data_IF_488795249253
#
_entry.id   IF_488795249253
#
_cell.length_a   1.000
_cell.length_b   1.000
_cell.length_c   1.000
_cell.angle_alpha   90.00
_cell.angle_beta   90.00
_cell.angle_gamma   90.00
#
_symmetry.space_group_name_H-M   'P 1'
#
loop_
_entity.id
_entity.type
_entity.pdbx_description
1 polymer ?
#
# COMPACT_ATOMS: atom_id res chain seq x y z
N UNK A 1 14.58 10.76 -22.87
CA UNK A 1 15.94 11.10 -22.60
C UNK A 1 16.82 9.91 -22.81
N UNK A 2 17.58 10.10 -23.49
CA UNK A 2 18.90 9.10 -23.64
C UNK A 2 20.39 9.51 -22.47
N UNK A 3 20.97 8.30 -22.69
CA UNK A 3 22.09 9.00 -21.74
C UNK A 3 22.94 9.70 -22.32
N UNK A 4 23.44 9.61 -24.00
CA UNK A 4 23.92 10.94 -24.68
C UNK A 4 23.58 12.26 -24.79
N UNK A 5 21.63 12.24 -24.60
CA UNK A 5 21.39 13.47 -24.45
C UNK A 5 21.71 14.23 -23.16
N UNK A 6 21.84 13.67 -21.97
CA UNK A 6 22.46 13.88 -20.69
C UNK A 6 23.87 14.34 -20.28
N UNK A 7 24.56 13.86 -21.48
CA UNK A 7 26.16 14.17 -21.81
C UNK A 7 26.43 15.65 -22.89
N UNK A 8 25.33 15.57 -23.31
CA UNK A 8 25.26 17.13 -24.54
C UNK A 8 24.80 17.74 -23.78
N UNK A 9 23.99 17.69 -22.65
CA UNK A 9 23.71 18.78 -21.80
C UNK A 9 24.21 19.28 -20.89
N UNK A 10 25.43 18.30 -20.40
CA UNK A 10 26.25 19.06 -19.43
C UNK A 10 27.74 19.16 -19.60
N UNK A 11 28.01 18.83 -21.79
CA UNK A 11 28.74 19.54 -21.75
C UNK A 11 30.69 18.80 -21.44
N UNK A 12 29.61 17.19 -21.43
CA UNK A 12 30.78 16.51 -20.92
C UNK A 12 31.49 14.93 -21.57
N UNK A 13 32.21 15.01 -21.68
CA UNK A 13 32.39 13.66 -22.81
C UNK A 13 33.15 12.99 -21.76
N UNK A 14 31.79 11.85 -20.75
CA UNK A 14 32.63 10.35 -19.66
C UNK A 14 31.89 9.52 -20.49
N UNK A 15 32.90 7.86 -20.90
CA UNK A 15 32.39 7.27 -21.31
C UNK A 15 32.43 6.06 -19.77
N UNK A 16 30.93 5.60 -20.02
CA UNK A 16 30.43 4.58 -18.54
C UNK A 16 30.48 3.43 -19.82
N UNK A 17 30.69 2.36 -18.81
CA UNK A 17 30.20 0.90 -19.37
C UNK A 17 28.53 0.88 -19.78
N UNK A 18 28.13 0.14 -20.97
CA UNK A 18 26.80 0.30 -21.51
C UNK A 18 25.84 -0.23 -20.88
N UNK A 19 26.22 -0.86 -19.73
CA UNK A 19 25.35 -1.63 -18.55
C UNK A 19 25.01 -0.16 -17.32
N UNK A 20 25.53 0.73 -17.76
CA UNK A 20 25.52 1.57 -16.47
C UNK A 20 24.67 2.60 -16.86
N UNK A 21 25.11 3.17 -18.48
CA UNK A 21 24.55 3.98 -19.45
C UNK A 21 23.01 3.96 -19.07
N UNK A 22 22.66 2.33 -19.54
CA UNK A 22 21.27 1.86 -19.54
C UNK A 22 20.40 2.06 -18.45
N UNK A 23 21.52 1.53 -17.24
CA UNK A 23 20.53 1.70 -15.55
C UNK A 23 20.46 2.81 -15.67
N UNK A 24 21.44 4.50 -15.94
CA UNK A 24 21.11 5.43 -15.73
C UNK A 24 19.60 5.96 -16.73
N UNK A 25 19.42 5.70 -18.13
CA UNK A 25 18.49 6.19 -18.68
C UNK A 25 17.07 5.38 -18.44
N UNK A 26 17.06 3.98 -18.11
CA UNK A 26 15.82 3.22 -17.38
C UNK A 26 15.61 4.19 -16.18
N UNK A 27 16.40 4.84 -15.19
CA UNK A 27 16.19 5.23 -13.98
C UNK A 27 15.39 6.50 -13.88
N UNK A 28 16.28 7.41 -14.86
CA UNK A 28 16.09 8.93 -15.31
C UNK A 28 14.32 8.64 -15.67
N UNK A 29 14.12 7.65 -17.16
CA UNK A 29 12.79 7.81 -17.82
C UNK A 29 11.87 7.79 -16.55
N UNK A 30 12.18 6.22 -16.10
CA UNK A 30 11.00 5.51 -15.09
C UNK A 30 11.05 6.11 -13.50
N UNK A 31 11.88 6.70 -13.48
CA UNK A 31 12.21 7.32 -11.92
C UNK A 31 10.42 7.54 -11.59
N UNK A 32 10.21 8.78 -11.75
CA UNK A 32 8.10 8.82 -11.51
C UNK A 32 7.40 7.33 -11.37
N UNK A 33 7.88 6.75 -12.03
CA UNK A 33 6.74 5.13 -12.15
C UNK A 33 7.57 4.25 -11.29
N UNK A 34 8.76 3.96 -11.16
CA UNK A 34 9.16 3.28 -10.13
C UNK A 34 9.11 3.93 -8.40
N UNK A 35 8.76 5.03 -8.16
CA UNK A 35 8.56 6.10 -7.11
C UNK A 35 7.11 5.44 -6.29
N UNK A 36 6.21 5.48 -7.59
CA UNK A 36 5.02 5.57 -7.30
C UNK A 36 4.74 3.88 -7.20
N UNK A 37 5.44 2.90 -7.76
CA UNK A 37 5.32 1.64 -7.64
C UNK A 37 5.79 1.31 -5.73
N UNK A 38 7.16 1.69 -6.07
CA UNK A 38 7.05 1.61 -4.26
C UNK A 38 6.83 1.92 -3.48
N UNK A 39 5.73 3.47 -3.69
CA UNK A 39 5.07 4.08 -2.59
C UNK A 39 3.57 2.99 -2.47
N UNK A 40 3.54 2.29 -3.84
CA UNK A 40 2.21 1.16 -3.64
C UNK A 40 2.68 -0.31 -2.84
N UNK A 41 4.09 -0.75 -3.46
CA UNK A 41 4.21 -2.25 -2.27
C UNK A 41 4.62 -1.35 -0.72
N UNK A 42 4.90 -0.37 -0.60
CA UNK A 42 4.82 -0.29 0.89
C UNK A 42 3.75 0.13 1.38
N UNK A 43 2.53 0.76 0.97
CA UNK A 43 1.02 0.98 1.25
C UNK A 43 0.68 -1.09 1.41
N UNK A 44 0.75 -1.65 0.70
CA UNK A 44 0.67 -3.18 0.48
C UNK A 44 1.03 -3.79 2.11
N UNK A 45 2.33 -3.34 2.16
CA UNK A 45 3.10 -3.85 3.42
C UNK A 45 2.30 -3.45 4.84
N UNK A 46 2.43 -2.30 4.39
CA UNK A 46 1.43 -0.93 6.28
C UNK A 46 -0.13 -2.16 6.05
N UNK A 47 -0.61 -2.63 5.14
CA UNK A 47 -1.84 -2.92 5.24
C UNK A 47 -2.01 -4.56 5.86
N UNK A 48 -0.63 -5.16 5.30
CA UNK A 48 -0.46 -7.16 5.68
C UNK A 48 -0.17 -6.65 7.39
N UNK A 49 0.83 -5.95 7.82
CA UNK A 49 1.30 -5.93 9.00
C UNK A 49 0.32 -5.65 9.73
N UNK A 50 -1.09 -4.68 9.51
CA UNK A 50 -2.31 -4.30 10.40
C UNK A 50 -3.37 -5.46 10.50
N UNK A 51 -2.64 -6.57 11.63
CA UNK A 51 -3.62 -7.66 12.22
C UNK A 51 -5.10 -7.56 12.48
N UNK A 52 -6.01 -8.42 12.24
CA UNK A 52 -7.63 -8.66 12.33
C UNK A 52 -7.15 -9.24 13.63
N UNK A 53 -7.87 -9.23 14.89
CA UNK A 53 -8.03 -10.33 15.65
C UNK A 53 -9.03 -10.79 15.37
N UNK A 54 -8.72 -12.39 15.48
CA UNK A 54 -9.82 -13.65 15.22
C UNK A 54 -11.47 -13.43 15.38
N UNK A 55 -10.96 -12.80 17.45
CA UNK A 55 -12.54 -13.03 18.11
C UNK A 55 -13.26 -11.26 17.36
N UNK A 56 -13.01 -10.47 16.79
CA UNK A 56 -13.38 -9.61 16.23
C UNK A 56 -14.94 -9.52 15.52
N UNK A 57 -15.30 -9.01 16.31
CA UNK A 57 -17.42 -8.59 16.12
C UNK A 57 -17.74 -7.63 15.14
N UNK A 58 -17.89 -7.53 14.04
CA UNK A 58 -18.00 -6.37 13.04
C UNK A 58 -19.33 -6.47 13.08
N UNK A 59 -20.39 -6.55 13.71
CA UNK A 59 -21.62 -6.58 13.74
C UNK A 59 -21.49 -5.19 14.89
N UNK A 60 -20.41 -4.99 15.56
CA UNK A 60 -20.26 -4.13 16.31
C UNK A 60 -19.57 -2.95 16.15
N UNK A 61 -19.62 -3.16 14.80
CA UNK A 61 -18.85 -1.55 13.71
C UNK A 61 -20.26 -0.96 12.91
N UNK A 62 -20.75 -0.07 13.65
CA UNK A 62 -22.19 0.31 13.17
C UNK A 62 -22.13 1.34 11.88
N UNK A 63 -20.68 1.50 11.79
CA UNK A 63 -20.48 2.63 10.75
C UNK A 63 -19.71 1.89 9.31
N UNK A 64 -19.87 0.53 9.58
CA UNK A 64 -19.76 -0.18 8.41
C UNK A 64 -20.87 -0.81 7.49
N UNK A 65 -20.72 -0.74 6.07
CA UNK A 65 -21.52 -0.96 5.04
C UNK A 65 -22.11 -2.65 5.73
N UNK A 66 -23.60 -2.97 5.38
CA UNK A 66 -24.16 -3.84 5.76
C UNK A 66 -23.23 -5.38 4.85
N UNK A 67 -23.27 -5.03 4.03
CA UNK A 67 -22.31 -5.82 2.58
C UNK A 67 -21.26 -6.46 3.05
N UNK A 68 -20.75 -5.31 3.86
CA UNK A 68 -19.11 -4.95 4.17
C UNK A 68 -19.12 -5.85 5.68
N UNK A 69 -19.97 -5.79 6.47
CA UNK A 69 -20.20 -6.62 7.44
C UNK A 69 -20.61 -7.97 7.63
N UNK A 70 -21.68 -8.54 6.82
CA UNK A 70 -21.64 -9.52 5.87
C UNK A 70 -20.65 -10.43 5.70
N UNK A 71 -19.74 -9.76 4.55
CA UNK A 71 -18.61 -10.46 3.74
C UNK A 71 -17.23 -10.57 5.21
N UNK A 72 -17.00 -9.27 5.72
CA UNK A 72 -15.98 -9.48 6.48
C UNK A 72 -16.66 -10.59 7.37
N UNK A 73 -17.51 -11.08 8.00
CA UNK A 73 -17.58 -12.14 9.06
C UNK A 73 -17.57 -13.40 8.34
N UNK A 74 -18.11 -13.54 7.35
CA UNK A 74 -18.14 -15.06 6.47
C UNK A 74 -16.74 -15.06 6.20
N UNK A 75 -15.45 -14.35 5.68
CA UNK A 75 -14.61 -14.45 5.28
C UNK A 75 -13.52 -14.46 6.23
N UNK A 76 -13.80 -14.12 7.82
CA UNK A 76 -12.93 -13.49 8.68
C UNK A 76 -11.26 -13.23 8.06
N UNK A 77 -11.14 -12.00 7.76
CA UNK A 77 -9.86 -11.70 7.39
C UNK A 77 -9.17 -11.44 7.92
N UNK A 78 -7.50 -12.51 7.93
CA UNK A 78 -6.42 -12.23 9.30
C UNK A 78 -5.87 -10.55 9.51
N UNK A 79 -5.84 -9.89 8.17
CA UNK A 79 -5.13 -8.85 7.93
C UNK A 79 -6.12 -7.71 7.35
N UNK A 80 -5.84 -6.51 7.39
CA UNK A 80 -6.46 -5.78 6.61
C UNK A 80 -6.34 -5.32 4.71
N UNK A 81 -5.10 -6.15 4.10
CA UNK A 81 -4.77 -6.23 2.90
C UNK A 81 -5.55 -7.71 2.72
N UNK A 82 -6.00 -8.45 3.09
CA UNK A 82 -6.65 -9.73 2.82
C UNK A 82 -8.84 -8.94 3.08
N UNK A 83 -8.73 -8.07 3.74
CA UNK A 83 -10.17 -7.42 4.07
C UNK A 83 -10.42 -6.62 2.58
N UNK A 84 -9.46 -5.58 2.37
CA UNK A 84 -9.53 -4.99 1.19
C UNK A 84 -9.73 -5.82 -0.03
N UNK A 85 -9.45 -7.01 -0.67
CA UNK A 85 -9.40 -7.70 -1.81
C UNK A 85 -11.09 -8.23 -1.65
N UNK A 86 -11.86 -7.96 -0.60
CA UNK A 86 -12.89 -9.61 -0.36
C UNK A 86 -13.99 -8.48 -1.43
N UNK A 87 -14.72 -9.05 -2.52
CA UNK A 87 -15.93 -8.16 -3.03
C UNK A 87 -16.63 -7.84 -1.90
N UNK A 88 -17.12 -7.06 -2.44
CA UNK A 88 -18.73 -6.42 -1.60
C UNK A 88 -17.60 -5.07 -0.55
N UNK A 89 -16.79 -5.47 -0.29
CA UNK A 89 -15.27 -4.52 0.58
C UNK A 89 -14.82 -3.67 -0.09
N UNK A 90 -15.71 -1.98 0.43
CA UNK A 90 -14.90 -0.63 -0.40
C UNK A 90 -13.73 -0.03 0.38
N UNK A 91 -13.10 0.88 -0.39
CA UNK A 91 -11.71 1.77 0.17
C UNK A 91 -12.49 2.45 1.97
N UNK A 92 -13.64 2.94 1.94
CA UNK A 92 -14.43 3.32 3.04
C UNK A 92 -14.47 2.32 4.28
N UNK A 93 -14.91 1.17 3.67
CA UNK A 93 -15.06 0.36 4.53
C UNK A 93 -13.48 -0.07 5.52
N UNK A 94 -12.67 -0.34 4.39
CA UNK A 94 -11.54 -0.56 5.50
C UNK A 94 -11.13 1.06 6.47
N UNK A 95 -11.11 1.93 5.43
CA UNK A 95 -10.71 3.09 6.48
C UNK A 95 -11.32 2.88 7.56
N UNK A 96 -12.79 2.42 7.81
CA UNK A 96 -13.75 2.37 8.98
C UNK A 96 -13.11 1.44 9.93
N UNK A 97 -12.72 0.24 9.14
CA UNK A 97 -11.79 -1.03 10.32
C UNK A 97 -10.69 -0.65 11.13
N UNK A 98 -10.14 0.17 9.93
CA UNK A 98 -8.55 0.29 10.37
C UNK A 98 -8.99 1.68 11.36
N UNK A 99 -9.91 2.33 11.53
CA UNK A 99 -10.06 3.30 13.25
C UNK A 99 -10.67 2.84 13.89
N UNK A 100 -11.15 1.54 13.69
CA UNK A 100 -11.81 0.75 14.68
C UNK A 100 -10.67 0.15 15.47
N UNK A 101 -10.16 -0.57 14.79
CA UNK A 101 -8.80 -1.40 15.72
C UNK A 101 -7.37 -0.34 16.12
N UNK A 102 -7.27 0.84 15.82
CA UNK A 102 -7.01 1.91 16.65
C UNK A 102 -7.51 2.19 17.80
N UNK A 103 -8.52 2.66 17.28
CA UNK A 103 -9.66 3.24 18.69
C UNK A 103 -8.95 1.72 20.04
N UNK A 104 -9.48 0.43 19.28
CA UNK A 104 -9.78 -0.81 20.44
C UNK A 104 -8.51 -1.02 20.76
N UNK A 105 -7.16 -0.58 19.70
CA UNK A 105 -5.09 -0.33 20.89
C UNK A 105 -5.38 0.66 21.92
N UNK A 106 -5.93 1.64 21.39
CA UNK A 106 -6.11 2.92 22.61
C UNK A 106 -6.12 2.68 23.93
N UNK A 107 -7.48 2.17 23.62
CA UNK A 107 -8.23 1.72 25.08
C UNK A 107 -7.18 0.99 26.19
N UNK A 108 -6.88 -0.41 25.10
CA UNK A 108 -6.34 -1.48 25.88
C UNK A 108 -4.68 -0.82 26.60
N UNK A 109 -4.37 0.46 26.23
CA UNK A 109 -2.68 1.03 26.73
C UNK A 109 -3.57 1.57 27.95
N UNK A 110 -4.33 2.31 28.45
CA UNK A 110 -5.54 3.05 29.23
C UNK A 110 -5.44 2.23 30.63
N UNK A 111 -5.04 1.41 30.60
CA UNK A 111 -4.89 0.29 31.76
C UNK A 111 -3.65 -0.19 32.11
#
# INVERSE_FOLDING_TARGET
>A
MTYDIILEILEEEHQLNADVEEQVEIQTKYEGYINKSLQQVEKVKRMEEKKIPEDLDYSKIDSLATEAREKLSEVKPLNIAQASRISGVNPADISILLIYLEQGKLQRVSD
#
